data_IF_817513333359
#
_entry.id   IF_817513333359
#
_cell.length_a   1.000
_cell.length_b   1.000
_cell.length_c   1.000
_cell.angle_alpha   90.00
_cell.angle_beta   90.00
_cell.angle_gamma   90.00
#
_symmetry.space_group_name_H-M   'P 1'
#
loop_
_entity.id
_entity.type
_entity.pdbx_description
1 polymer ?
#
# COMPACT_ATOMS: atom_id res chain seq x y z
N UNK A 1 3.65 -49.14 -0.91
CA UNK A 1 4.83 -48.02 -1.14
C UNK A 1 3.77 -46.91 -2.25
N UNK A 2 3.94 -47.33 -3.58
CA UNK A 2 3.42 -46.76 -4.71
C UNK A 2 1.45 -46.40 -4.56
N UNK A 3 0.77 -47.09 -3.82
CA UNK A 3 -0.61 -46.68 -3.46
C UNK A 3 -0.75 -45.48 -2.57
N UNK A 4 0.11 -45.44 -1.59
CA UNK A 4 0.55 -44.18 -0.24
C UNK A 4 0.03 -43.20 -1.05
N UNK A 5 1.49 -43.07 -2.46
CA UNK A 5 1.70 -42.18 -3.31
C UNK A 5 1.24 -41.32 -4.15
N UNK A 6 0.40 -42.29 -4.43
CA UNK A 6 -1.32 -41.76 -5.73
C UNK A 6 -2.15 -41.13 -4.80
N UNK A 7 -2.49 -42.01 -3.30
CA UNK A 7 -2.87 -41.20 -2.76
C UNK A 7 -2.90 -39.86 -2.02
N UNK A 8 -1.84 -39.41 -2.03
CA UNK A 8 -1.42 -38.18 -1.40
C UNK A 8 -0.90 -37.15 -3.09
N UNK A 9 -1.10 -37.86 -4.17
CA UNK A 9 -0.98 -36.90 -5.26
C UNK A 9 -2.30 -36.32 -5.46
N UNK A 10 -3.67 -37.23 -5.54
CA UNK A 10 -4.86 -36.93 -5.39
C UNK A 10 -5.57 -35.59 -4.40
N UNK A 11 -5.32 -36.08 -3.81
CA UNK A 11 -4.95 -34.81 -2.66
C UNK A 11 -4.72 -33.54 -2.85
N UNK A 12 -3.35 -33.65 -3.60
CA UNK A 12 -2.79 -32.35 -3.84
C UNK A 12 -3.72 -31.70 -4.73
N UNK A 13 -3.80 -32.68 -5.96
CA UNK A 13 -4.74 -32.32 -7.20
C UNK A 13 -6.04 -31.24 -7.21
N UNK A 14 -6.97 -32.60 -5.95
CA UNK A 14 -7.74 -31.53 -5.22
C UNK A 14 -7.65 -30.46 -4.69
N UNK A 15 -6.87 -29.68 -4.12
CA UNK A 15 -5.84 -28.64 -3.51
C UNK A 15 -6.10 -27.50 -4.31
N UNK A 16 -5.04 -28.22 -5.61
CA UNK A 16 -5.02 -27.38 -6.51
C UNK A 16 -6.26 -26.79 -7.41
N UNK A 17 -6.83 -27.86 -7.55
CA UNK A 17 -8.34 -27.06 -8.28
C UNK A 17 -9.06 -26.35 -7.57
N UNK A 18 -9.60 -26.79 -5.79
CA UNK A 18 -9.99 -25.55 -4.95
C UNK A 18 -9.63 -24.39 -5.47
N UNK A 19 -8.00 -23.84 -5.29
CA UNK A 19 -7.92 -23.47 -5.31
C UNK A 19 -7.31 -22.31 -6.83
N UNK A 20 -7.51 -22.82 -7.58
CA UNK A 20 -7.92 -22.91 -9.00
C UNK A 20 -9.40 -21.69 -9.14
N UNK A 21 -10.52 -22.79 -8.21
CA UNK A 21 -11.55 -22.54 -8.42
C UNK A 21 -11.38 -21.11 -7.22
N UNK A 22 -11.50 -21.13 -6.33
CA UNK A 22 -11.34 -20.19 -5.49
C UNK A 22 -10.82 -18.65 -6.09
N UNK A 23 -9.20 -19.28 -6.84
CA UNK A 23 -8.71 -17.44 -7.38
C UNK A 23 -9.59 -17.49 -8.75
N UNK A 24 -10.51 -17.72 -9.30
CA UNK A 24 -11.32 -17.51 -10.51
C UNK A 24 -12.33 -16.82 -9.74
N UNK A 25 -13.41 -17.29 -9.03
CA UNK A 25 -14.51 -16.70 -8.07
C UNK A 25 -14.15 -14.86 -8.08
N UNK A 26 -12.98 -15.47 -7.23
CA UNK A 26 -12.19 -13.76 -6.94
C UNK A 26 -12.04 -12.71 -7.76
N UNK A 27 -11.47 -13.13 -9.57
CA UNK A 27 -11.31 -12.79 -10.28
C UNK A 27 -12.60 -12.01 -10.53
N UNK A 28 -13.97 -12.59 -9.99
CA UNK A 28 -15.21 -11.64 -10.38
C UNK A 28 -15.98 -11.38 -9.29
N UNK A 29 -15.82 -10.81 -8.00
CA UNK A 29 -17.04 -10.58 -7.27
C UNK A 29 -18.22 -10.65 -7.50
N UNK A 30 -18.99 -11.82 -7.16
CA UNK A 30 -20.64 -11.67 -7.51
C UNK A 30 -21.22 -10.59 -6.60
N UNK A 31 -22.16 -10.33 -6.74
CA UNK A 31 -23.32 -9.74 -6.16
C UNK A 31 -23.37 -10.85 -4.55
N UNK A 32 -23.53 -12.16 -4.40
CA UNK A 32 -23.44 -13.06 -3.91
C UNK A 32 -22.54 -13.15 -3.37
N UNK A 33 -21.30 -13.07 -3.31
CA UNK A 33 -19.72 -13.02 -3.11
C UNK A 33 -19.95 -12.18 -1.79
N UNK A 34 -20.14 -10.75 -2.60
CA UNK A 34 -19.79 -9.59 -1.59
C UNK A 34 -20.56 -9.51 -0.92
N UNK A 35 -21.92 -10.16 -0.46
CA UNK A 35 -23.23 -10.14 0.16
C UNK A 35 -22.61 -10.78 1.37
N UNK A 36 -21.58 -12.03 0.97
CA UNK A 36 -21.24 -13.16 2.00
C UNK A 36 -20.03 -12.68 2.44
N UNK A 37 -19.50 -11.46 2.29
CA UNK A 37 -18.15 -10.79 3.14
C UNK A 37 -18.08 -10.31 4.95
N UNK A 38 -17.64 -10.37 5.08
CA UNK A 38 -17.66 -10.30 6.53
C UNK A 38 -17.64 -8.68 6.57
N UNK A 39 -18.29 -7.51 7.91
CA UNK A 39 -17.95 -5.79 7.68
C UNK A 39 -16.38 -5.81 7.66
N UNK A 40 -15.53 -6.28 7.76
CA UNK A 40 -14.42 -6.01 8.16
C UNK A 40 -13.90 -6.31 6.81
N UNK A 41 -14.42 -6.67 5.43
CA UNK A 41 -14.00 -6.64 4.43
C UNK A 41 -14.19 -5.08 3.56
N UNK A 42 -15.04 -4.12 4.19
CA UNK A 42 -14.96 -2.98 3.88
C UNK A 42 -14.77 -1.74 3.99
N UNK A 43 -14.29 -0.82 3.75
CA UNK A 43 -13.94 0.99 4.01
C UNK A 43 -14.38 0.91 4.90
N UNK A 44 -15.76 1.26 4.43
CA UNK A 44 -16.96 1.88 5.48
C UNK A 44 -18.47 1.32 5.75
N UNK A 45 -18.89 0.87 6.90
CA UNK A 45 -19.90 0.78 7.34
C UNK A 45 -20.56 1.55 7.48
N UNK A 46 -22.25 2.12 7.16
CA UNK A 46 -22.62 3.30 7.14
C UNK A 46 -23.81 2.65 8.74
N UNK A 47 -23.80 3.76 9.56
CA UNK A 47 -24.74 3.63 10.48
C UNK A 47 -26.46 3.67 10.19
N UNK A 48 -26.79 2.99 11.06
CA UNK A 48 -28.46 2.98 11.00
C UNK A 48 -28.76 1.45 10.53
N UNK A 49 -27.93 0.36 10.72
CA UNK A 49 -28.44 -0.78 10.38
C UNK A 49 -28.19 -1.76 11.89
N UNK A 50 -28.51 -2.92 11.14
CA UNK A 50 -28.75 -4.19 13.03
C UNK A 50 -27.22 -5.44 12.24
N UNK A 51 -26.36 -6.05 13.47
CA UNK A 51 -26.31 -6.82 12.89
C UNK A 51 -27.30 -8.45 12.35
N UNK A 52 -26.73 -9.15 11.60
CA UNK A 52 -27.61 -10.21 12.06
C UNK A 52 -27.02 -11.58 12.39
N UNK A 53 -27.50 -12.87 12.36
CA UNK A 53 -26.80 -13.71 13.28
C UNK A 53 -25.40 -14.13 13.04
N UNK A 54 -24.98 -13.92 11.44
CA UNK A 54 -23.23 -14.18 11.11
C UNK A 54 -22.67 -12.86 11.47
N UNK A 55 -23.12 -11.46 11.96
CA UNK A 55 -22.53 -10.25 12.58
C UNK A 55 -22.32 -9.47 11.48
N UNK A 56 -23.24 -9.63 10.63
CA UNK A 56 -22.48 -8.72 8.71
C UNK A 56 -23.76 -7.58 8.82
N UNK A 57 -23.53 -6.47 8.88
CA UNK A 57 -24.72 -5.51 8.76
C UNK A 57 -25.52 -5.55 8.31
N UNK A 58 -27.01 -5.84 8.05
CA UNK A 58 -28.54 -5.22 7.47
C UNK A 58 -28.59 -3.92 7.86
N UNK A 59 -29.58 -3.28 6.39
CA UNK A 59 -29.15 -3.81 5.40
C UNK A 59 -28.06 -4.15 4.34
N UNK A 60 -27.53 -4.79 3.27
CA UNK A 60 -26.14 -5.40 3.03
C UNK A 60 -25.92 -3.53 1.92
N UNK A 61 -26.37 -2.98 1.47
CA UNK A 61 -26.74 -1.13 1.22
C UNK A 61 -25.59 -0.17 2.35
N UNK A 62 -25.88 -1.04 3.15
CA UNK A 62 -25.32 -0.02 4.31
C UNK A 62 -23.49 -0.27 4.06
N UNK A 63 -22.90 -1.28 3.63
CA UNK A 63 -21.56 -1.55 3.49
C UNK A 63 -20.77 -1.14 2.23
N UNK A 64 -19.76 -0.55 2.13
CA UNK A 64 -19.39 0.49 1.22
C UNK A 64 -17.66 -0.25 0.91
N UNK A 65 -17.42 -0.43 -0.43
CA UNK A 65 -16.16 -0.38 -1.18
C UNK A 65 -15.45 -1.82 -0.25
N UNK A 66 -16.29 -2.76 -1.10
CA UNK A 66 -15.22 -3.79 -0.56
C UNK A 66 -13.92 -3.56 -0.96
N UNK A 67 -13.19 -4.73 -0.42
CA UNK A 67 -12.01 -4.93 -0.72
C UNK A 67 -10.98 -5.78 -0.17
N UNK A 68 -11.15 -6.37 0.88
CA UNK A 68 -10.64 -7.65 1.53
C UNK A 68 -11.63 -9.12 0.93
N UNK A 69 -11.24 -10.17 0.72
CA UNK A 69 -11.64 -11.44 0.59
C UNK A 69 -12.22 -12.29 2.21
N UNK A 70 -13.34 -13.29 1.85
CA UNK A 70 -14.07 -13.59 3.39
C UNK A 70 -12.78 -13.87 4.29
N UNK A 71 -11.69 -13.79 3.95
CA UNK A 71 -10.56 -14.42 5.58
C UNK A 71 -10.27 -13.27 6.52
N UNK A 72 -10.87 -12.48 5.69
CA UNK A 72 -10.54 -11.08 6.75
C UNK A 72 -10.83 -11.31 8.00
N UNK A 73 -10.35 -11.10 9.01
CA UNK A 73 -10.50 -11.04 11.04
C UNK A 73 -10.60 -9.29 11.42
N UNK A 74 -9.58 -8.46 10.81
CA UNK A 74 -9.14 -7.30 10.80
C UNK A 74 -8.98 -6.60 10.08
N UNK A 75 -9.87 -5.40 10.13
CA UNK A 75 -10.12 -4.31 8.44
C UNK A 75 -8.67 -4.09 8.00
N UNK A 76 -7.91 -3.81 9.05
CA UNK A 76 -6.64 -3.04 9.13
C UNK A 76 -5.53 -4.16 8.55
N UNK A 77 -5.66 -5.33 8.46
CA UNK A 77 -5.01 -5.95 8.11
C UNK A 77 -4.45 -6.55 6.60
N UNK A 78 -3.20 -6.35 6.02
CA UNK A 78 -3.04 -6.02 4.39
C UNK A 78 -3.01 -7.59 3.56
N UNK A 79 -2.90 -8.67 4.66
CA UNK A 79 -2.91 -9.88 4.07
C UNK A 79 -4.42 -10.52 3.39
N UNK A 80 -5.57 -10.34 3.74
CA UNK A 80 -6.18 -10.26 2.78
C UNK A 80 -7.00 -9.54 2.03
N UNK A 81 -6.36 -8.60 1.80
CA UNK A 81 -6.73 -7.58 0.67
C UNK A 81 -6.36 -7.80 -0.61
N UNK A 82 -7.58 -7.81 -1.72
CA UNK A 82 -7.99 -8.08 -3.15
C UNK A 82 -7.21 -7.20 -3.37
N UNK A 83 -6.10 -6.81 -4.51
CA UNK A 83 -5.29 -5.56 -5.27
C UNK A 83 -5.99 -4.73 -6.06
N UNK A 84 -6.94 -5.92 -6.90
CA UNK A 84 -7.84 -5.25 -8.01
C UNK A 84 -9.19 -4.77 -7.56
N UNK A 85 -9.81 -5.30 -6.46
CA UNK A 85 -10.73 -4.73 -5.76
C UNK A 85 -10.99 -3.31 -4.93
N UNK A 86 -9.35 -3.28 -3.94
CA UNK A 86 -8.86 -2.05 -3.64
C UNK A 86 -8.20 -0.99 -4.63
N UNK A 87 -7.87 -1.34 -5.80
CA UNK A 87 -7.96 -0.25 -6.79
C UNK A 87 -9.08 0.57 -7.39
N UNK A 88 -10.05 -0.24 -7.54
CA UNK A 88 -11.35 -0.21 -7.74
C UNK A 88 -12.36 0.77 -6.63
N UNK A 89 -12.17 0.14 -5.56
CA UNK A 89 -12.48 0.70 -4.32
C UNK A 89 -11.92 2.07 -4.36
N UNK A 90 -10.37 3.01 -4.72
CA UNK A 90 -9.76 4.16 -4.28
C UNK A 90 -10.50 4.93 -5.68
N UNK A 91 -10.61 4.22 -6.72
CA UNK A 91 -11.31 5.02 -7.99
C UNK A 91 -13.06 5.19 -7.63
N UNK A 92 -13.09 4.72 -6.97
CA UNK A 92 -14.87 4.70 -6.28
C UNK A 92 -14.93 5.99 -5.04
N UNK A 93 -13.97 6.00 -4.57
CA UNK A 93 -14.35 6.60 -3.17
C UNK A 93 -15.00 8.00 -3.62
N UNK A 94 -13.86 8.51 -4.73
CA UNK A 94 -14.34 10.23 -4.73
C UNK A 94 -15.50 10.52 -5.78
N UNK A 95 -16.38 9.39 -6.18
CA UNK A 95 -17.01 9.38 -7.41
C UNK A 95 -18.34 9.91 -6.36
N UNK A 96 -18.84 10.71 -7.02
CA UNK A 96 -20.40 11.55 -6.64
C UNK A 96 -21.48 10.28 -6.35
N UNK A 97 -21.30 9.53 -7.52
CA UNK A 97 -22.64 8.29 -7.27
C UNK A 97 -22.69 7.17 -6.14
N UNK A 98 -20.82 7.27 -5.33
CA UNK A 98 -20.65 6.66 -4.67
C UNK A 98 -21.63 6.52 -3.12
N UNK A 99 -22.69 7.81 -3.35
CA UNK A 99 -23.16 8.32 -2.19
C UNK A 99 -22.55 8.46 -0.68
N UNK A 100 -22.10 8.72 -0.73
CA UNK A 100 -20.88 8.55 0.62
C UNK A 100 -20.93 10.44 1.44
N UNK A 101 -21.32 10.43 2.37
CA UNK A 101 -21.47 12.04 2.99
C UNK A 101 -19.67 12.47 3.00
N UNK A 102 -19.36 13.27 3.45
CA UNK A 102 -18.26 14.00 3.27
C UNK A 102 -17.36 13.34 4.02
N UNK A 103 -17.55 13.15 5.47
CA UNK A 103 -17.24 12.79 6.89
C UNK A 103 -16.78 11.24 6.15
N UNK A 104 -18.45 10.61 6.18
CA UNK A 104 -18.44 8.89 5.22
C UNK A 104 -17.00 8.88 4.61
N UNK A 105 -17.07 9.71 3.44
CA UNK A 105 -15.88 9.78 2.09
C UNK A 105 -14.44 9.73 2.99
N UNK A 106 -14.03 10.51 3.69
CA UNK A 106 -12.95 10.60 3.93
C UNK A 106 -12.17 9.90 4.92
N UNK A 107 -12.97 9.26 6.05
CA UNK A 107 -13.08 7.91 6.59
C UNK A 107 -12.82 6.96 5.91
N UNK A 108 -13.57 6.37 4.75
CA UNK A 108 -13.29 5.39 3.94
C UNK A 108 -11.50 5.44 2.93
N UNK A 109 -11.68 6.87 2.40
CA UNK A 109 -11.02 6.94 1.87
C UNK A 109 -9.43 6.66 2.37
N UNK A 110 -9.46 7.16 3.92
CA UNK A 110 -8.55 7.12 4.74
C UNK A 110 -7.87 5.95 4.81
N UNK A 111 -9.07 4.94 5.03
CA UNK A 111 -8.97 3.51 5.24
C UNK A 111 -8.01 2.69 4.19
N UNK A 112 -8.73 3.07 3.03
CA UNK A 112 -8.40 2.50 1.39
C UNK A 112 -6.41 3.24 1.06
N UNK A 113 -6.24 4.06 1.51
CA UNK A 113 -4.90 4.69 1.32
C UNK A 113 -3.89 4.31 2.25
N UNK A 114 -4.64 4.00 3.05
CA UNK A 114 -3.35 3.05 4.21
C UNK A 114 -3.38 1.71 3.70
N UNK A 115 -4.20 0.86 3.14
CA UNK A 115 -4.08 -0.37 2.41
C UNK A 115 -2.97 -0.05 1.25
N UNK A 116 -3.47 1.56 0.46
CA UNK A 116 -2.50 1.27 -0.62
C UNK A 116 -1.14 1.78 -0.78
N UNK A 117 -0.73 2.28 0.78
CA UNK A 117 0.59 3.00 1.05
C UNK A 117 1.67 1.30 0.89
N UNK A 118 0.43 0.66 1.56
CA UNK A 118 1.58 -0.91 2.20
C UNK A 118 1.40 -1.79 1.02
N UNK A 119 0.80 -2.09 0.31
CA UNK A 119 0.37 -2.62 -0.97
C UNK A 119 0.80 -2.16 -2.40
N UNK A 120 0.62 -0.75 -2.41
CA UNK A 120 0.90 -0.33 -3.95
C UNK A 120 1.88 0.25 -3.65
N UNK A 121 3.75 0.08 -4.00
CA UNK A 121 4.64 1.07 -3.92
C UNK A 121 4.75 1.63 -4.64
N UNK A 122 4.84 2.08 -6.29
CA UNK A 122 4.43 2.88 -7.34
C UNK A 122 2.98 3.71 -6.52
N UNK A 123 2.24 3.55 -6.04
CA UNK A 123 0.91 4.39 -6.64
C UNK A 123 1.15 5.85 -6.02
N UNK A 124 0.28 7.08 -6.74
CA UNK A 124 0.17 7.94 -6.18
C UNK A 124 0.64 8.41 -4.96
N UNK A 125 -0.53 7.39 -4.07
CA UNK A 125 -0.61 7.57 -2.84
C UNK A 125 0.63 7.60 -1.92
N UNK A 126 2.09 6.83 -2.32
CA UNK A 126 3.48 6.91 -1.58
C UNK A 126 3.82 8.07 -2.16
N UNK A 127 3.70 8.39 -3.33
CA UNK A 127 4.75 9.56 -4.15
C UNK A 127 4.17 11.14 -3.02
N UNK A 128 2.86 10.83 -2.60
CA UNK A 128 2.22 12.47 -2.18
C UNK A 128 2.65 12.48 -0.75
N UNK A 129 3.20 10.99 0.12
CA UNK A 129 3.43 10.88 1.22
C UNK A 129 4.74 11.19 1.72
N UNK A 130 5.80 11.16 0.46
CA UNK A 130 7.00 11.54 0.45
C UNK A 130 7.40 13.19 -0.26
N UNK A 131 6.44 13.49 -1.17
CA UNK A 131 6.29 14.99 -1.52
C UNK A 131 5.20 15.67 0.00
N UNK A 132 4.69 15.44 0.35
CA UNK A 132 3.98 15.96 1.63
C UNK A 132 4.85 16.27 2.68
N UNK A 133 6.16 15.31 3.31
CA UNK A 133 6.68 15.35 4.32
C UNK A 133 8.07 16.20 3.74
N UNK A 134 8.20 16.18 2.71
CA UNK A 134 9.74 16.93 2.38
C UNK A 134 8.83 18.51 2.32
N UNK A 135 7.82 18.90 1.76
CA UNK A 135 7.28 19.83 1.85
C UNK A 135 7.34 20.30 3.08
N UNK A 136 6.38 19.64 4.04
CA UNK A 136 6.97 20.08 5.81
C UNK A 136 8.48 20.65 6.13
N UNK A 137 9.09 19.37 6.09
CA UNK A 137 10.65 19.18 6.60
C UNK A 137 11.46 21.15 5.71
N UNK A 138 10.87 21.22 4.67
CA UNK A 138 11.21 23.00 4.03
C UNK A 138 10.42 24.12 4.37
N UNK A 139 9.66 23.54 5.36
CA UNK A 139 8.84 24.80 5.99
C UNK A 139 9.40 25.04 7.22
N UNK A 140 9.57 23.55 8.39
CA UNK A 140 9.83 23.45 9.64
C UNK A 140 11.58 23.48 9.70
N UNK A 141 12.44 22.72 8.77
CA UNK A 141 13.60 21.99 8.89
C UNK A 141 14.79 23.20 8.02
N UNK A 142 16.21 23.54 8.14
CA UNK A 142 17.39 23.69 7.35
C UNK A 142 17.57 22.79 6.34
N UNK A 143 17.58 23.33 5.21
CA UNK A 143 17.80 22.72 3.83
C UNK A 143 19.21 23.44 3.34
N UNK A 144 19.99 22.21 3.43
CA UNK A 144 21.60 22.22 3.06
C UNK A 144 21.92 21.84 1.49
N UNK A 145 22.60 23.18 1.14
CA UNK A 145 22.97 22.55 -0.79
C UNK A 145 24.55 22.10 -0.39
N UNK A 146 24.98 20.66 -0.13
CA UNK A 146 26.15 20.09 -0.11
C UNK A 146 26.79 19.35 -1.53
N UNK A 147 27.80 20.04 -2.11
CA UNK A 147 28.22 19.62 -3.36
C UNK A 147 29.69 19.07 -2.79
N UNK A 148 29.33 17.47 -3.22
CA UNK A 148 30.55 16.67 -3.13
C UNK A 148 31.09 16.34 -4.29
N UNK A 149 32.78 15.93 -4.16
CA UNK A 149 32.81 15.66 -5.59
C UNK A 149 33.66 14.47 -5.13
N UNK A 150 32.82 13.20 -6.12
CA UNK A 150 33.06 11.75 -6.42
C UNK A 150 34.04 11.54 -7.27
N UNK A 151 34.65 10.72 -6.86
CA UNK A 151 36.00 9.93 -8.06
C UNK A 151 35.20 8.58 -8.05
N UNK A 152 34.89 7.98 -9.08
CA UNK A 152 35.22 6.85 -9.81
C UNK A 152 35.74 6.75 -10.84
N UNK A 153 36.62 5.93 -10.99
CA UNK A 153 37.55 5.05 -12.55
C UNK A 153 38.07 6.50 -13.08
N UNK A 154 38.81 7.49 -12.28
CA UNK A 154 39.51 8.40 -12.25
C UNK A 154 38.60 9.30 -13.39
N UNK A 155 37.50 9.64 -13.24
CA UNK A 155 36.62 10.49 -13.64
C UNK A 155 35.71 11.66 -11.92
N UNK A 156 35.95 12.57 -12.05
CA UNK A 156 35.78 13.76 -10.56
C UNK A 156 33.62 14.25 -11.19
N UNK A 157 33.13 13.54 -10.24
CA UNK A 157 31.75 14.01 -10.44
C UNK A 157 31.52 15.07 -9.61
N UNK A 158 31.15 16.20 -9.82
CA UNK A 158 30.29 17.32 -9.22
C UNK A 158 28.92 17.15 -8.78
N UNK A 159 28.70 16.53 -7.39
CA UNK A 159 26.86 15.62 -6.90
C UNK A 159 26.73 17.47 -6.46
N UNK A 160 25.71 17.71 -6.55
CA UNK A 160 25.13 18.54 -5.64
C UNK A 160 23.59 17.62 -4.88
N UNK A 161 23.69 17.65 -3.75
CA UNK A 161 22.31 17.54 -2.89
C UNK A 161 21.63 17.86 -1.93
N UNK A 162 20.82 18.12 -1.90
CA UNK A 162 19.93 18.82 -0.52
C UNK A 162 19.65 18.05 0.45
N UNK A 163 20.58 18.59 1.99
CA UNK A 163 20.20 17.87 2.91
C UNK A 163 19.22 18.30 3.91
N UNK A 164 18.27 17.57 4.03
CA UNK A 164 17.41 17.74 5.37
C UNK A 164 17.19 17.59 6.32
N UNK A 165 17.35 18.58 7.45
CA UNK A 165 17.67 18.13 8.55
C UNK A 165 16.23 19.02 9.47
N UNK A 166 15.44 17.80 10.56
CA UNK A 166 14.54 18.76 11.45
C UNK A 166 14.63 19.93 12.37
N UNK A 167 13.98 20.57 12.86
CA UNK A 167 14.56 21.49 13.94
C UNK A 167 15.78 21.23 15.23
N UNK A 168 16.11 20.07 15.33
CA UNK A 168 17.09 19.57 16.35
C UNK A 168 18.22 18.66 15.78
N UNK A 169 18.07 19.30 14.03
CA UNK A 169 19.40 19.07 13.52
C UNK A 169 19.43 17.44 12.70
N UNK A 170 18.33 16.75 12.85
CA UNK A 170 18.38 14.96 13.11
C UNK A 170 18.25 14.94 11.45
N UNK A 171 18.77 14.50 10.18
CA UNK A 171 19.18 14.10 9.14
C UNK A 171 17.77 13.52 8.91
N UNK A 172 16.86 14.00 7.95
CA UNK A 172 15.41 13.61 7.31
C UNK A 172 15.14 12.82 6.24
N UNK A 173 15.92 13.41 5.50
CA UNK A 173 16.47 13.17 3.97
C UNK A 173 17.38 13.77 3.18
N UNK A 174 17.69 12.73 2.05
CA UNK A 174 18.76 13.31 0.60
C UNK A 174 18.33 13.36 0.23
N UNK A 175 17.98 14.68 -1.35
CA UNK A 175 17.44 14.97 -2.18
C UNK A 175 18.43 14.78 -3.03
N UNK A 176 18.60 13.90 -4.06
CA UNK A 176 19.67 13.77 -5.27
C UNK A 176 19.25 14.37 -6.64
N UNK A 177 20.22 16.25 -6.89
CA UNK A 177 19.59 16.28 -8.15
C UNK A 177 20.68 15.82 -9.36
N UNK A 178 20.36 15.19 -9.79
CA UNK A 178 21.13 14.41 -11.11
C UNK A 178 20.00 14.20 -12.22
N UNK A 179 20.65 15.07 -13.30
CA UNK A 179 20.22 14.27 -15.00
C UNK A 179 20.81 12.65 -15.36
N UNK A 180 21.59 12.25 -14.55
CA UNK A 180 22.40 11.77 -15.17
C UNK A 180 23.17 10.18 -14.38
N UNK A 181 22.49 9.61 -12.85
CA UNK A 181 22.68 8.64 -12.62
C UNK A 181 22.04 7.04 -12.87
N UNK A 182 23.24 6.22 -13.11
CA UNK A 182 22.52 4.54 -13.38
C UNK A 182 22.30 3.96 -12.02
N UNK A 183 21.43 3.28 -11.44
CA UNK A 183 20.78 2.92 -10.24
C UNK A 183 22.23 2.19 -8.96
N UNK A 184 23.30 1.67 -10.01
CA UNK A 184 24.67 1.11 -9.53
C UNK A 184 25.15 1.70 -8.97
N UNK A 185 25.61 2.90 -9.33
CA UNK A 185 25.98 4.09 -8.83
C UNK A 185 25.55 4.42 -7.74
N UNK A 186 23.99 4.27 -7.69
CA UNK A 186 23.66 4.98 -5.84
C UNK A 186 23.44 3.99 -5.01
N UNK A 187 23.69 2.82 -4.90
CA UNK A 187 24.06 1.92 -4.02
C UNK A 187 25.30 2.85 -3.32
N UNK A 188 26.66 2.45 -4.18
CA UNK A 188 27.49 2.81 -3.67
C UNK A 188 27.51 4.34 -2.91
N UNK A 189 26.79 5.43 -3.36
CA UNK A 189 27.28 6.51 -2.55
C UNK A 189 26.00 6.32 -1.21
N UNK A 190 25.16 5.28 -1.39
CA UNK A 190 24.31 5.48 -0.12
C UNK A 190 25.27 4.70 0.66
N UNK A 191 26.25 3.78 0.42
CA UNK A 191 27.15 3.20 1.55
C UNK A 191 28.15 3.82 1.81
N UNK A 192 28.68 5.16 0.90
CA UNK A 192 29.58 6.09 1.29
C UNK A 192 29.18 6.73 2.16
N UNK A 193 27.84 7.41 2.06
CA UNK A 193 26.93 8.85 2.99
C UNK A 193 27.20 8.30 4.32
N UNK A 194 26.44 6.80 4.19
CA UNK A 194 26.30 5.85 5.73
C UNK A 194 27.30 5.94 5.89
N UNK A 195 28.20 5.70 5.40
CA UNK A 195 29.59 6.38 7.03
C UNK A 195 30.08 7.19 6.99
N UNK A 196 29.85 8.48 5.85
CA UNK A 196 30.22 9.77 6.78
C UNK A 196 29.62 10.45 7.45
N UNK A 197 27.96 9.53 7.93
CA UNK A 197 27.03 10.41 8.52
C UNK A 197 27.23 9.21 10.08
N UNK A 198 28.17 8.31 10.04
CA UNK A 198 28.70 8.02 11.44
C UNK A 198 29.84 7.95 12.56
N UNK A 199 30.67 9.37 11.37
CA UNK A 199 31.73 9.91 12.23
C UNK A 199 30.68 11.54 12.86
#
# INVERSE_FOLDING_TARGET
MLDKIREQLDKVEAKLRELKEEKTEAKRWTRKYINDLPDAAFAYIEPGGKKDEEGKTVPRRLRHLPHHNHKVKNPNENSTVDIPHLRNALARVVQKKTRLSPKARAKAKAHLVRHARALLPNSKFVKEKTKAALLDIRKTGTVETVELIAGADGAEYLMSFEVYRDAQGALRGVVFHQDAFNVESLRDLVEYLGVLLRE
#
